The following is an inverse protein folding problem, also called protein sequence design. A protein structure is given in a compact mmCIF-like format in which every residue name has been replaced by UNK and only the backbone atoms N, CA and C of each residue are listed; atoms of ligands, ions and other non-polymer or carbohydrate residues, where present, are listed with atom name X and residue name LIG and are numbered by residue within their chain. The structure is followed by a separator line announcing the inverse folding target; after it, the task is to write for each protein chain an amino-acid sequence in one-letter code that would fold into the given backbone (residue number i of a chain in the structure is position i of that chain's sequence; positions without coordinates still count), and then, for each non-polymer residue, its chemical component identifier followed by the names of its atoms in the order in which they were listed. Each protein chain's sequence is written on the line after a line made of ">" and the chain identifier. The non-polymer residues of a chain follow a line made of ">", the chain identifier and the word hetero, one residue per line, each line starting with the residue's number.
data_IF_278080912551
#
_entry.id   IF_278080912551
#
_cell.length_a   1.000
_cell.length_b   1.000
_cell.length_c   1.000
_cell.angle_alpha   90.00
_cell.angle_beta   90.00
_cell.angle_gamma   90.00
#
_symmetry.space_group_name_H-M   'P 1'
#
loop_
_entity.id
_entity.type
_entity.pdbx_description
1 polymer ?
#
# COMPACT_ATOMS: atom_id res chain seq x y z
N UNK A 1 27.72 -16.92 -8.31
CA UNK A 1 27.17 -16.52 -6.80
C UNK A 1 26.41 -15.09 -6.84
N UNK A 2 25.57 -14.62 -5.89
CA UNK A 2 24.97 -13.25 -6.68
C UNK A 2 25.90 -12.37 -5.81
N UNK A 3 26.06 -11.19 -7.12
CA UNK A 3 26.92 -9.83 -6.37
C UNK A 3 26.30 -9.24 -5.44
N UNK A 4 27.36 -8.98 -4.37
CA UNK A 4 26.83 -7.47 -3.44
C UNK A 4 27.44 -6.70 -3.65
N UNK A 5 26.54 -5.11 -3.41
CA UNK A 5 27.53 -4.13 -2.64
C UNK A 5 27.31 -3.60 -1.67
N UNK A 6 28.30 -2.99 -1.26
CA UNK A 6 28.00 -2.44 0.11
C UNK A 6 27.75 -0.96 0.21
N UNK A 7 26.80 -1.10 0.96
CA UNK A 7 26.23 0.64 1.36
C UNK A 7 26.84 0.07 3.01
N UNK A 8 26.78 1.90 3.40
CA UNK A 8 26.88 2.48 4.51
C UNK A 8 25.64 2.69 5.39
N UNK A 9 24.78 2.68 6.29
CA UNK A 9 24.56 3.87 7.50
C UNK A 9 25.07 4.03 8.69
N UNK A 10 24.20 4.76 9.44
CA UNK A 10 24.86 5.24 10.75
C UNK A 10 25.00 3.94 11.40
N UNK A 11 24.32 2.83 11.20
CA UNK A 11 24.62 1.89 12.34
C UNK A 11 26.37 1.09 11.21
N UNK A 12 26.39 0.62 10.12
CA UNK A 12 27.23 0.18 9.61
C UNK A 12 27.34 0.04 8.05
N UNK A 13 28.72 -0.79 7.99
CA UNK A 13 28.03 -1.47 6.59
C UNK A 13 27.10 -2.56 6.20
N UNK A 14 26.38 -2.66 5.28
CA UNK A 14 25.76 -3.85 4.71
C UNK A 14 25.64 -4.34 3.25
N UNK A 15 25.66 -5.27 3.36
CA UNK A 15 25.64 -6.57 1.81
C UNK A 15 24.31 -6.13 1.67
N UNK A 16 24.16 -5.53 0.62
CA UNK A 16 23.28 -5.65 -0.66
C UNK A 16 23.43 -6.22 -1.90
N UNK A 17 22.09 -6.92 -2.29
CA UNK A 17 22.14 -7.78 -3.49
C UNK A 17 22.60 -6.47 -4.65
N UNK A 18 23.38 -6.62 -5.15
CA UNK A 18 24.32 -5.77 -6.13
C UNK A 18 22.92 -5.36 -7.55
N UNK A 19 21.87 -5.85 -7.83
CA UNK A 19 20.86 -5.65 -8.57
C UNK A 19 19.55 -4.98 -7.92
N UNK A 20 19.84 -4.69 -6.59
CA UNK A 20 18.23 -4.49 -6.03
C UNK A 20 18.33 -3.03 -6.05
N UNK A 21 17.34 -1.99 -5.93
CA UNK A 21 17.61 -0.64 -6.00
C UNK A 21 17.04 -0.18 -4.17
N UNK A 22 16.96 -1.42 -3.35
CA UNK A 22 16.54 -0.85 -1.94
C UNK A 22 18.34 -0.59 -1.61
N UNK A 23 18.31 0.21 -0.37
CA UNK A 23 19.15 0.80 0.08
C UNK A 23 19.37 -0.58 2.18
N UNK A 24 20.54 -0.01 3.04
CA UNK A 24 20.40 0.09 4.13
C UNK A 24 19.77 -0.75 4.95
N UNK A 25 18.44 0.49 4.97
CA UNK A 25 17.77 0.36 6.20
C UNK A 25 16.68 -0.62 5.62
N UNK A 26 16.22 -0.92 4.04
CA UNK A 26 15.36 -2.03 3.67
C UNK A 26 15.80 -2.64 3.84
N UNK A 27 17.65 -3.51 3.89
CA UNK A 27 18.25 -4.45 4.00
C UNK A 27 17.93 -5.22 5.70
N UNK A 28 18.27 -4.20 6.34
CA UNK A 28 18.31 -4.21 7.96
C UNK A 28 16.78 -4.59 7.95
N UNK A 29 15.82 -4.02 7.64
CA UNK A 29 14.30 -4.74 7.89
C UNK A 29 13.86 -5.85 7.14
N UNK A 30 14.34 -6.22 6.34
CA UNK A 30 14.41 -8.08 5.77
C UNK A 30 14.74 -8.64 6.87
N UNK A 31 16.33 -8.66 7.29
CA UNK A 31 16.53 -9.87 8.44
C UNK A 31 15.79 -9.24 9.61
N UNK A 32 15.33 -8.58 10.21
CA UNK A 32 15.09 -8.27 11.61
C UNK A 32 13.46 -8.19 11.41
N UNK A 33 12.61 -8.17 10.00
CA UNK A 33 11.29 -8.77 10.16
C UNK A 33 11.24 -9.31 9.18
N UNK A 34 11.66 -10.94 8.78
CA UNK A 34 11.25 -11.92 7.89
C UNK A 34 9.94 -12.49 7.57
N UNK A 35 9.22 -12.41 8.92
CA UNK A 35 7.49 -13.29 9.11
C UNK A 35 6.51 -12.57 8.42
N UNK A 36 5.41 -13.01 8.02
CA UNK A 36 4.20 -12.20 6.97
C UNK A 36 3.95 -12.54 5.89
N UNK A 37 3.28 -11.81 5.39
CA UNK A 37 2.80 -11.35 4.32
C UNK A 37 3.39 -10.02 3.43
N UNK A 38 3.85 -9.89 2.12
CA UNK A 38 4.45 -8.77 1.96
C UNK A 38 4.00 -7.73 1.84
N UNK A 39 3.93 -6.51 2.05
CA UNK A 39 3.48 -5.03 1.95
C UNK A 39 2.76 -5.06 0.62
N UNK A 40 1.38 -4.74 0.74
CA UNK A 40 0.51 -4.54 -0.72
C UNK A 40 1.25 -4.04 -1.35
N UNK A 41 1.19 -4.05 -2.60
CA UNK A 41 1.11 -3.16 -3.95
C UNK A 41 0.89 -1.84 -4.18
N UNK A 42 -0.54 -1.96 -3.44
CA UNK A 42 -1.23 -1.14 -3.69
C UNK A 42 -0.76 0.44 -2.76
N UNK A 43 -0.41 0.04 -1.35
CA UNK A 43 0.71 0.63 -0.65
C UNK A 43 1.54 1.09 -0.97
N UNK A 44 2.34 0.37 -1.98
CA UNK A 44 3.92 1.03 -2.36
C UNK A 44 3.47 1.69 -3.42
N UNK A 45 2.27 1.67 -4.27
CA UNK A 45 2.24 2.47 -5.81
C UNK A 45 1.48 4.00 -5.11
N UNK A 46 0.45 3.68 -3.97
CA UNK A 46 0.40 5.05 -2.98
C UNK A 46 1.59 5.77 -2.33
N UNK A 47 2.51 5.22 -2.20
CA UNK A 47 3.57 5.82 -1.18
C UNK A 47 3.98 6.68 -2.60
N UNK A 48 4.71 5.73 -3.50
CA UNK A 48 5.47 6.05 -4.28
C UNK A 48 4.27 7.96 -5.64
N UNK A 49 3.15 7.49 -5.41
CA UNK A 49 2.50 8.60 -5.65
C UNK A 49 2.83 10.11 -4.91
N UNK A 50 2.74 9.83 -3.40
CA UNK A 50 2.85 10.43 -2.36
C UNK A 50 4.42 11.20 -2.33
N UNK A 51 5.48 10.53 -2.73
CA UNK A 51 6.54 10.94 -3.30
C UNK A 51 6.35 12.19 -4.08
N UNK A 52 6.16 11.42 -5.63
CA UNK A 52 6.15 12.47 -6.80
C UNK A 52 5.48 13.70 -5.97
N UNK A 53 4.39 13.66 -5.79
CA UNK A 53 3.24 15.07 -4.89
C UNK A 53 4.53 15.95 -4.49
N UNK A 54 4.83 15.08 -2.88
CA UNK A 54 6.29 15.91 -2.31
C UNK A 54 7.16 16.58 -2.73
N UNK A 55 7.93 16.06 -4.10
CA UNK A 55 8.95 16.14 -5.08
C UNK A 55 8.65 17.47 -5.63
N UNK A 56 6.92 17.87 -5.64
CA UNK A 56 6.65 18.33 -7.12
C UNK A 56 6.80 19.63 -5.93
N UNK A 57 5.48 19.22 -4.61
CA UNK A 57 5.56 20.76 -4.07
C UNK A 57 7.38 21.33 -3.83
N UNK A 58 8.15 20.61 -3.35
CA UNK A 58 9.53 20.89 -2.33
C UNK A 58 9.84 21.65 -3.74
N UNK A 59 9.94 21.55 -4.96
CA UNK A 59 10.36 22.10 -6.27
C UNK A 59 9.88 23.29 -5.80
N UNK A 60 8.29 23.40 -5.77
CA UNK A 60 7.33 24.80 -6.23
C UNK A 60 8.35 26.14 -4.74
N UNK A 61 8.72 25.25 -3.30
CA UNK A 61 8.40 25.47 -2.47
C UNK A 61 10.19 26.31 -2.73
N UNK A 62 11.38 25.65 -3.34
CA UNK A 62 12.31 26.06 -3.35
C UNK A 62 13.00 24.94 -2.05
N UNK A 63 12.30 23.93 -1.53
CA UNK A 63 12.60 23.31 -0.11
C UNK A 63 13.75 22.06 -0.78
N UNK A 64 13.75 22.02 -2.21
CA UNK A 64 14.97 21.06 -3.29
C UNK A 64 15.20 21.47 -4.23
N UNK A 65 16.10 21.54 -5.09
CA UNK A 65 16.33 21.72 -6.85
C UNK A 65 15.33 21.13 -7.48
N UNK A 66 15.06 22.18 -8.72
CA UNK A 66 14.06 21.63 -9.69
C UNK A 66 15.20 20.54 -10.55
N UNK A 67 16.06 20.24 -10.92
CA UNK A 67 17.12 19.00 -11.02
C UNK A 67 17.00 17.72 -10.22
N UNK A 68 16.82 17.69 -8.65
CA UNK A 68 16.95 16.85 -8.21
C UNK A 68 15.36 16.09 -7.75
N UNK A 69 14.63 17.58 -8.00
CA UNK A 69 12.89 16.75 -7.90
C UNK A 69 12.12 16.69 -9.09
N UNK A 70 12.92 17.01 -10.88
CA UNK A 70 12.56 16.55 -11.56
C UNK A 70 13.07 15.07 -11.92
N UNK A 71 14.25 14.86 -11.18
CA UNK A 71 15.05 13.08 -11.37
C UNK A 71 13.81 12.29 -10.52
N UNK A 72 13.43 12.91 -9.02
CA UNK A 72 12.70 11.90 -7.74
C UNK A 72 11.23 11.36 -9.12
N UNK A 73 10.82 12.92 -9.49
CA UNK A 73 9.41 12.17 -10.54
C UNK A 73 9.44 11.43 -11.27
N UNK A 74 10.79 11.90 -12.32
CA UNK A 74 11.01 10.51 -13.57
C UNK A 74 10.88 9.01 -12.66
N UNK A 75 11.87 8.77 -11.74
CA UNK A 75 11.72 7.91 -11.00
C UNK A 75 10.91 7.34 -10.72
N UNK A 76 10.37 7.96 -10.21
CA UNK A 76 8.56 7.81 -9.86
C UNK A 76 7.83 7.15 -10.78
N UNK A 77 7.71 7.17 -11.86
CA UNK A 77 6.72 7.46 -12.96
C UNK A 77 7.47 6.50 -14.24
N UNK A 78 8.73 6.04 -13.39
CA UNK A 78 8.91 4.88 -14.16
C UNK A 78 9.15 3.61 -13.26
N UNK A 79 9.32 3.54 -11.90
CA UNK A 79 8.56 2.96 -11.19
C UNK A 79 6.89 2.47 -11.14
N UNK A 80 5.76 3.16 -11.17
CA UNK A 80 4.68 2.86 -11.34
C UNK A 80 4.35 2.75 -12.87
N UNK A 81 5.06 2.65 -13.84
CA UNK A 81 5.15 1.95 -15.28
C UNK A 81 5.51 0.48 -15.31
N UNK A 82 5.95 0.04 -14.36
CA UNK A 82 6.55 -1.32 -13.86
C UNK A 82 4.94 -2.00 -13.50
N UNK A 83 4.99 -3.51 -13.91
CA UNK A 83 3.85 -4.67 -13.53
C UNK A 83 3.92 -4.70 -11.99
N UNK A 84 2.96 -5.33 -11.34
CA UNK A 84 3.46 -5.15 -9.82
C UNK A 84 4.26 -6.50 -9.36
N UNK A 85 4.36 -7.28 -10.64
CA UNK A 85 5.55 -8.51 -10.51
C UNK A 85 6.83 -7.96 -10.44
N UNK A 86 7.02 -7.04 -10.91
CA UNK A 86 8.75 -6.06 -11.56
C UNK A 86 8.73 -5.16 -10.58
N UNK A 87 7.78 -4.72 -10.00
CA UNK A 87 7.97 -3.57 -8.90
C UNK A 87 7.82 -4.46 -7.47
N UNK A 88 6.95 -5.34 -7.26
CA UNK A 88 7.45 -6.12 -6.21
C UNK A 88 9.22 -6.60 -5.80
N UNK A 89 9.88 -6.62 -7.22
CA UNK A 89 11.54 -7.02 -6.88
C UNK A 89 12.23 -5.89 -6.03
N UNK A 90 12.18 -5.08 -5.68
CA UNK A 90 12.81 -3.95 -4.99
C UNK A 90 12.13 -3.31 -4.08
N UNK A 91 10.67 -3.95 -3.72
CA UNK A 91 9.61 -3.83 -2.19
C UNK A 91 9.35 -5.25 -1.32
N UNK A 92 10.52 -5.59 -0.82
CA UNK A 92 10.95 -7.17 -0.86
C UNK A 92 10.08 -7.26 0.97
N UNK A 93 9.61 -6.04 1.65
CA UNK A 93 9.03 -5.90 3.07
C UNK A 93 7.75 -6.42 2.85
N UNK A 94 7.91 -6.92 4.34
CA UNK A 94 6.74 -7.98 4.99
C UNK A 94 6.06 -6.69 5.83
N UNK A 95 4.45 -7.51 6.42
CA UNK A 95 3.26 -6.43 7.44
C UNK A 95 4.05 -5.97 8.49
N UNK A 96 4.11 -7.38 9.16
CA UNK A 96 4.56 -7.55 10.76
C UNK A 96 5.96 -6.86 10.56
N UNK A 97 5.72 -5.44 10.63
CA UNK A 97 7.30 -4.41 10.78
C UNK A 97 6.76 -3.36 11.75
N UNK A 98 7.52 -2.63 12.01
CA UNK A 98 7.12 -1.71 13.03
C UNK A 98 5.60 -0.93 12.94
N UNK A 99 4.99 -0.76 13.76
CA UNK A 99 3.76 -0.23 13.70
C UNK A 99 3.31 1.21 12.91
N UNK A 100 4.58 1.96 13.05
CA UNK A 100 4.33 3.31 12.25
C UNK A 100 4.65 3.29 10.58
N UNK A 101 5.24 1.84 10.60
CA UNK A 101 5.10 2.12 8.69
C UNK A 101 6.60 2.62 7.86
N UNK A 102 7.35 2.98 9.01
CA UNK A 102 8.62 3.93 8.71
C UNK A 102 9.45 2.87 7.70
N UNK A 103 9.69 1.34 8.04
CA UNK A 103 10.52 0.76 7.24
C UNK A 103 10.20 0.45 5.51
N UNK A 104 8.53 0.86 5.66
CA UNK A 104 8.32 0.68 4.37
C UNK A 104 8.40 2.08 3.46
N UNK A 105 8.39 3.14 4.43
CA UNK A 105 8.65 4.41 3.71
C UNK A 105 9.69 4.46 3.49
N UNK A 106 11.16 3.94 4.14
CA UNK A 106 12.43 4.18 3.94
C UNK A 106 12.84 3.60 3.04
N UNK A 107 12.26 2.36 2.42
CA UNK A 107 12.18 1.08 0.74
C UNK A 107 11.63 2.18 0.10
N UNK A 108 10.93 2.69 0.16
CA UNK A 108 10.49 3.79 -0.91
C UNK A 108 11.08 4.69 -0.85
N UNK A 109 12.01 5.43 -0.18
CA UNK A 109 12.67 6.59 -0.23
C UNK A 109 13.92 5.91 -0.89
N UNK A 110 14.65 5.21 -0.37
CA UNK A 110 15.67 4.11 -1.00
C UNK A 110 15.62 3.93 -2.33
N UNK A 111 14.45 3.30 -2.78
CA UNK A 111 14.49 2.49 -3.82
C UNK A 111 13.82 4.15 -5.38
N UNK A 112 13.74 4.48 -4.73
CA UNK A 112 13.33 6.51 -5.40
C UNK A 112 14.49 6.77 -5.33
N UNK A 113 15.16 6.95 -4.70
CA UNK A 113 16.69 7.18 -4.43
C UNK A 113 18.15 6.80 -5.66
N UNK A 114 18.04 5.51 -5.52
CA UNK A 114 18.58 4.29 -6.16
C UNK A 114 18.59 4.75 -8.09
N UNK A 115 16.85 4.83 -7.99
CA UNK A 115 16.29 4.83 -9.52
C UNK A 115 16.70 6.05 -10.20
N UNK A 116 16.46 7.26 -9.53
CA UNK A 116 16.81 8.08 -9.76
C UNK A 116 18.66 8.59 -9.94
N UNK A 117 19.17 8.36 -9.25
CA UNK A 117 20.33 7.84 -9.88
C UNK A 117 20.93 7.11 -10.64
N UNK A 118 20.36 5.67 -11.21
CA UNK A 118 20.36 5.30 -12.55
C UNK A 118 19.75 6.07 -13.68
N UNK A 119 18.96 7.06 -13.49
CA UNK A 119 18.94 8.01 -14.39
C UNK A 119 19.76 8.73 -14.81
N UNK A 120 20.28 9.56 -13.78
CA UNK A 120 21.31 10.66 -14.13
C UNK A 120 22.60 10.27 -12.59
N UNK A 121 23.60 9.63 -13.25
CA UNK A 121 24.56 9.28 -12.25
C UNK A 121 25.17 10.31 -11.58
N UNK A 122 25.11 11.63 -12.19
CA UNK A 122 26.17 12.41 -11.91
C UNK A 122 25.40 13.40 -10.79
N UNK A 123 24.11 13.31 -10.40
CA UNK A 123 22.95 14.02 -9.35
C UNK A 123 22.90 13.08 -8.04
N UNK A 124 23.73 13.07 -7.18
CA UNK A 124 23.40 12.36 -5.37
C UNK A 124 22.05 12.93 -5.51
N UNK A 125 21.10 11.61 -4.97
CA UNK A 125 19.71 12.07 -4.48
C UNK A 125 19.90 11.06 -3.45
N UNK A 126 19.14 11.80 -2.35
CA UNK A 126 19.13 11.10 -0.89
C UNK A 126 18.76 10.71 -0.03
N UNK A 127 17.69 9.60 0.29
CA UNK A 127 16.67 9.02 0.38
C UNK A 127 15.96 9.67 1.66
N UNK A 128 16.75 10.16 2.95
CA UNK A 128 15.88 10.93 3.65
C UNK A 128 15.91 12.79 3.21
N UNK A 129 17.28 13.00 2.64
CA UNK A 129 16.89 14.83 2.46
C UNK A 129 16.39 14.86 1.30
N UNK A 130 16.79 14.15 0.28
CA UNK A 130 16.14 14.89 -0.53
C UNK A 130 14.73 13.89 -1.16
N UNK A 131 14.37 12.49 -1.00
CA UNK A 131 13.15 11.88 -1.15
C UNK A 131 11.89 12.50 -0.34
N UNK A 132 12.51 12.07 0.89
CA UNK A 132 11.61 12.74 1.91
C UNK A 132 11.30 13.79 2.86
N UNK A 133 12.13 14.89 2.05
CA UNK A 133 12.12 16.10 2.40
C UNK A 133 10.81 16.74 2.90
N UNK A 134 10.63 17.59 4.60
CA UNK A 134 9.49 17.69 4.59
C UNK A 134 8.22 17.08 5.06
N UNK A 135 8.88 15.23 5.33
CA UNK A 135 8.22 14.51 5.22
C UNK A 135 8.08 13.60 6.60
N UNK A 136 7.12 13.33 7.07
CA UNK A 136 7.08 11.96 8.11
C UNK A 136 6.23 11.02 8.11
N UNK A 137 7.49 9.42 8.09
CA UNK A 137 6.88 8.59 7.98
C UNK A 137 5.01 8.35 8.59
N UNK A 138 5.30 8.89 9.58
CA UNK A 138 3.97 8.81 10.36
C UNK A 138 2.70 9.31 9.95
N UNK A 139 2.84 10.06 8.96
CA UNK A 139 1.72 11.08 8.00
C UNK A 139 1.50 10.37 6.88
N UNK A 140 3.21 10.03 6.18
CA UNK A 140 2.96 9.63 4.60
C UNK A 140 2.29 8.23 4.54
N UNK A 141 2.57 6.90 5.76
CA UNK A 141 2.29 5.88 5.34
C UNK A 141 0.32 5.89 6.05
N UNK A 142 -0.11 6.44 6.97
CA UNK A 142 -1.75 6.41 6.90
C UNK A 142 -2.13 7.22 6.04
N UNK A 143 -1.46 8.19 5.83
CA UNK A 143 -2.19 8.53 4.08
C UNK A 143 -1.97 7.59 2.95
N UNK A 144 -0.78 6.47 2.78
CA UNK A 144 -1.08 6.10 1.69
C UNK A 144 -1.88 4.90 2.11
N UNK A 145 -2.07 4.22 3.42
CA UNK A 145 -3.14 3.33 3.43
C UNK A 145 -4.64 4.17 3.30
N UNK A 146 -4.77 4.97 3.51
CA UNK A 146 -6.06 5.59 3.57
C UNK A 146 -6.90 6.15 2.00
N UNK A 147 -5.29 6.36 1.68
CA UNK A 147 -5.37 6.57 -0.29
C UNK A 147 -6.17 4.93 -0.88
N UNK A 148 -5.74 4.16 -0.36
CA UNK A 148 -5.91 2.56 -0.63
C UNK A 148 -7.25 2.10 -0.52
N UNK A 149 -7.33 2.60 0.86
CA UNK A 149 -9.05 2.41 1.34
C UNK A 149 -10.21 2.84 0.44
N UNK A 150 -9.80 3.97 0.03
CA UNK A 150 -10.62 5.16 -0.56
C UNK A 150 -10.98 4.44 -1.63
N UNK A 151 -9.66 3.63 -2.26
CA UNK A 151 -9.76 2.97 -3.97
C UNK A 151 -10.22 1.57 -3.73
N UNK A 152 -10.15 0.99 -2.76
CA UNK A 152 -11.08 -0.05 -2.51
C UNK A 152 -11.97 -0.14 -2.43
N UNK A 153 -12.77 0.81 -1.55
CA UNK A 153 -14.05 1.12 -1.14
C UNK A 153 -15.20 1.39 -2.99
N UNK A 154 -14.61 2.20 -3.86
CA UNK A 154 -15.16 2.55 -4.74
C UNK A 154 -14.98 0.22 -5.88
N UNK A 155 -14.79 0.14 -5.29
CA UNK A 155 -15.22 -1.72 -5.94
C UNK A 155 -16.28 -1.87 -5.21
N UNK A 156 -15.89 -1.89 -4.02
CA UNK A 156 -16.56 -2.94 -2.91
C UNK A 156 -18.38 -2.03 -3.00
N UNK A 157 -18.73 -0.94 -2.96
CA UNK A 157 -19.50 -0.33 -2.86
C UNK A 157 -20.55 -0.92 -3.63
N UNK A 158 -20.43 -0.87 -4.91
CA UNK A 158 -21.12 -1.49 -6.19
C UNK A 158 -21.24 -2.93 -5.91
N UNK A 159 -20.28 -3.87 -5.85
CA UNK A 159 -20.51 -5.17 -5.66
C UNK A 159 -21.54 -4.67 -4.72
N UNK A 160 -21.34 -4.51 -2.95
CA UNK A 160 -22.47 -4.59 -2.48
C UNK A 160 -23.63 -4.26 -2.17
N UNK A 161 -23.99 -3.11 -3.02
CA UNK A 161 -25.53 -2.97 -3.67
C UNK A 161 -25.59 -3.90 -4.45
N UNK A 162 -25.21 -4.24 -5.30
CA UNK A 162 -25.56 -5.42 -6.14
C UNK A 162 -26.35 -6.84 -5.52
N UNK A 163 -25.73 -7.16 -4.45
CA UNK A 163 -26.10 -8.26 -3.39
C UNK A 163 -27.58 -7.45 -2.84
N UNK A 164 -27.27 -6.43 -2.34
CA UNK A 164 -28.48 -5.73 -1.75
C UNK A 164 -29.61 -5.67 -2.82
N UNK A 165 -29.33 -5.33 -3.66
CA UNK A 165 -30.68 -5.29 -4.77
C UNK A 165 -31.39 -6.74 -5.03
N UNK A 166 -30.19 -8.07 -5.11
CA UNK A 166 -30.87 -9.43 -5.39
C UNK A 166 -31.23 -9.92 -4.05
N UNK A 167 -30.63 -10.02 -3.13
CA UNK A 167 -31.61 -10.17 -1.87
C UNK A 167 -33.38 -9.32 -1.88
N UNK A 168 -33.03 -8.59 -1.86
CA UNK A 168 -34.26 -7.03 -2.23
C UNK A 168 -35.08 -8.06 -3.15
N UNK A 169 -34.87 -8.56 -3.97
CA UNK A 169 -35.52 -9.61 -4.97
C UNK A 169 -36.12 -10.52 -4.54
N UNK A 170 -35.76 -11.31 -3.46
CA UNK A 170 -35.56 -12.62 -3.11
C UNK A 170 -36.24 -12.54 -1.89
N UNK A 171 -36.11 -11.54 -1.14
CA UNK A 171 -37.02 -10.84 0.24
C UNK A 171 -38.39 -10.68 -0.11
N UNK A 172 -38.64 -9.66 -1.41
CA UNK A 172 -39.96 -10.26 -2.20
C UNK A 172 -40.82 -11.09 -2.60
N UNK A 173 -39.86 -12.62 -3.37
CA UNK A 173 -40.67 -13.34 -3.68
C UNK A 173 -40.77 -14.15 -2.83
N UNK A 174 -40.33 -14.17 -1.71
CA UNK A 174 -40.57 -15.36 -0.46
C UNK A 174 -40.89 -14.33 0.71
N UNK A 175 -41.61 -13.39 0.59
CA UNK A 175 -41.89 -12.46 1.62
C UNK A 175 -43.65 -13.53 2.61
N UNK A 176 -43.97 -14.14 1.89
CA UNK A 176 -45.08 -15.26 2.47
C UNK A 176 -45.21 -16.30 2.95
N UNK A 177 -43.61 -16.83 2.23
CA UNK A 177 -43.22 -18.38 2.46
C UNK A 177 -42.57 -18.79 4.03
N UNK A 178 -43.60 -19.01 4.54
CA UNK A 178 -43.32 -19.42 5.92
C UNK A 178 -42.54 -20.60 5.90
N UNK A 179 -41.45 -20.36 7.34
CA UNK A 179 -40.57 -21.42 7.86
C UNK A 179 -40.44 -21.56 9.06
N UNK A 180 -39.57 -22.38 9.43
CA UNK A 180 -39.33 -22.38 10.90
C UNK A 180 -38.28 -21.69 11.55
N UNK A 181 -38.36 -20.54 12.10
CA UNK A 181 -37.24 -19.67 12.83
C UNK A 181 -36.49 -20.97 13.69
N UNK A 182 -34.74 -20.95 14.14
CA UNK A 182 -33.63 -21.79 14.43
C UNK A 182 -33.17 -20.37 15.47
N UNK A 183 -32.72 -21.15 16.88
CA UNK A 183 -32.07 -20.13 17.67
C UNK A 183 -31.44 -21.42 18.35
N UNK A 184 -30.13 -21.20 18.92
CA UNK A 184 -29.25 -22.19 19.51
C UNK A 184 -29.16 -23.96 18.85
N UNK A 185 -29.64 -23.93 17.40
CA UNK A 185 -29.59 -25.05 16.80
C UNK A 185 -31.10 -25.74 17.10
N UNK A 186 -31.80 -25.11 17.85
CA UNK A 186 -33.59 -25.90 18.25
C UNK A 186 -34.15 -24.79 17.30
N UNK A 187 -35.36 -25.31 16.89
CA UNK A 187 -36.51 -24.83 16.39
C UNK A 187 -37.32 -23.80 17.04
N UNK A 188 -37.34 -22.69 16.62
CA UNK A 188 -37.96 -21.68 17.49
C UNK A 188 -39.54 -21.10 16.40
N UNK A 189 -39.67 -19.90 16.71
CA UNK A 189 -41.06 -19.48 16.15
C UNK A 189 -40.99 -19.12 14.68
N UNK A 190 -42.20 -19.51 14.05
CA UNK A 190 -42.50 -19.58 12.61
C UNK A 190 -42.13 -18.63 12.11
N UNK A 191 -41.22 -17.80 11.11
CA UNK A 191 -40.59 -16.50 10.27
C UNK A 191 -40.84 -16.97 8.83
N UNK A 192 -41.23 -16.12 7.94
CA UNK A 192 -40.89 -16.39 6.30
C UNK A 192 -39.50 -15.99 6.31
N UNK A 193 -39.15 -16.68 5.04
CA UNK A 193 -38.36 -16.47 4.14
C UNK A 193 -37.63 -15.14 3.90
N UNK A 194 -38.85 -14.36 3.50
CA UNK A 194 -38.44 -12.80 3.38
C UNK A 194 -38.21 -12.55 4.52
N UNK A 195 -38.74 -12.42 5.55
CA UNK A 195 -38.34 -11.93 6.94
C UNK A 195 -36.82 -12.09 7.15
N UNK A 196 -36.64 -13.31 7.10
CA UNK A 196 -35.02 -13.47 7.03
C UNK A 196 -34.15 -12.96 6.33
N UNK A 197 -34.33 -12.80 5.17
CA UNK A 197 -33.59 -11.82 3.97
C UNK A 197 -33.72 -10.72 4.26
N UNK A 198 -34.57 -10.23 4.63
CA UNK A 198 -34.64 -8.62 5.25
C UNK A 198 -33.57 -8.38 5.93
N UNK A 199 -33.10 -9.57 7.32
CA UNK A 199 -32.44 -8.86 8.41
C UNK A 199 -30.94 -8.86 7.29
N UNK A 200 -30.96 -9.94 6.39
CA UNK A 200 -29.44 -9.61 5.70
C UNK A 200 -29.43 -8.20 4.90
N UNK A 201 -30.32 -7.82 4.32
CA UNK A 201 -30.68 -6.19 3.50
C UNK A 201 -30.04 -5.27 4.22
N UNK A 202 -30.94 -5.17 5.72
CA UNK A 202 -30.34 -3.98 6.60
C UNK A 202 -29.00 -4.05 7.40
N UNK A 203 -28.82 -5.35 7.26
CA UNK A 203 -26.89 -5.51 7.85
C UNK A 203 -26.31 -4.90 6.93
N UNK A 204 -26.11 -5.08 5.47
CA UNK A 204 -25.51 -4.47 3.95
C UNK A 204 -25.85 -3.09 4.35
N UNK A 205 -27.37 -2.64 4.25
CA UNK A 205 -27.31 -0.76 4.09
C UNK A 205 -26.72 -0.07 5.22
#
# INVERSE_FOLDING_TARGET
>A
MPEFRTEEDTLGPVQIPADALWGPQTERSRHNFPTGQYMPIAIIRALLNIKKAAAQANMETNAISEEKGSLIVKAVDELLALSDEDLRKDFPLKVYQTGSGTQTNMNTNEVVAHKAMQINPDVEILPNDDVNKGQSSNDTFPTAMNVVALEALDKLKPAVQHLIDELKIKQDKYWETVKVGRTHLQDAVPLTFGQEVSGYVAALE
#
